data_IF_365783575879
#
_entry.id   IF_365783575879
#
_cell.length_a   1.000
_cell.length_b   1.000
_cell.length_c   1.000
_cell.angle_alpha   90.00
_cell.angle_beta   90.00
_cell.angle_gamma   90.00
#
_symmetry.space_group_name_H-M   'P 1'
#
loop_
_entity.id
_entity.type
_entity.pdbx_description
1 polymer ?
#
# COMPACT_ATOMS: atom_id res chain seq x y z
N UNK A 1 -1.16 -15.94 -6.78
CA UNK A 1 -0.48 -15.09 -7.61
C UNK A 1 -0.04 -13.66 -6.39
N UNK A 2 0.87 -13.18 -6.41
CA UNK A 2 1.35 -11.99 -5.69
C UNK A 2 1.40 -10.62 -6.20
N UNK A 3 1.55 -9.15 -5.41
CA UNK A 3 1.46 -7.98 -6.03
C UNK A 3 2.29 -7.71 -6.75
N UNK A 4 3.32 -8.55 -7.12
CA UNK A 4 4.43 -8.19 -7.64
C UNK A 4 4.58 -8.76 -9.18
N UNK A 5 3.73 -9.59 -9.41
CA UNK A 5 2.63 -9.75 -10.70
C UNK A 5 1.97 -8.47 -11.64
N UNK A 6 1.56 -7.68 -11.13
CA UNK A 6 0.91 -6.64 -11.13
C UNK A 6 2.21 -5.56 -11.65
N UNK A 7 2.17 -4.91 -13.31
CA UNK A 7 3.55 -4.29 -13.58
C UNK A 7 3.70 -3.11 -13.09
N UNK A 8 2.15 -2.45 -12.69
CA UNK A 8 2.39 -0.99 -11.74
C UNK A 8 3.00 -0.77 -10.32
N UNK A 9 2.90 -2.17 -9.86
CA UNK A 9 3.48 -2.96 -8.67
C UNK A 9 5.23 -3.02 -8.67
N UNK A 10 5.66 -3.98 -9.33
CA UNK A 10 6.72 -4.85 -9.52
C UNK A 10 8.13 -4.07 -8.96
N UNK A 11 7.95 -2.84 -9.43
CA UNK A 11 8.71 -2.25 -8.57
C UNK A 11 9.46 -1.52 -6.81
N UNK A 12 7.57 -1.82 -6.52
CA UNK A 12 7.72 -1.50 -5.03
C UNK A 12 8.02 -3.00 -4.05
N UNK A 13 8.11 -2.64 -2.86
CA UNK A 13 8.64 -3.22 -1.86
C UNK A 13 7.36 -2.71 -0.53
N UNK A 14 6.23 -3.67 -0.80
CA UNK A 14 5.22 -3.40 0.34
C UNK A 14 5.25 -3.48 1.98
N UNK A 15 5.90 -4.48 1.62
CA UNK A 15 6.47 -5.59 3.10
C UNK A 15 7.62 -4.54 4.26
N UNK A 16 8.24 -3.23 3.46
CA UNK A 16 9.03 -2.47 4.38
C UNK A 16 8.11 -1.29 4.00
N UNK A 17 7.58 -1.09 3.18
CA UNK A 17 6.50 0.38 3.63
C UNK A 17 5.63 0.47 4.42
N UNK A 18 5.52 1.98 4.89
CA UNK A 18 4.47 1.93 6.12
C UNK A 18 3.18 2.61 5.38
N UNK A 19 2.26 2.03 5.97
CA UNK A 19 0.67 2.42 5.66
C UNK A 19 0.18 3.66 6.87
N UNK A 20 0.10 5.15 5.92
CA UNK A 20 -0.04 6.32 6.54
C UNK A 20 -1.23 6.69 6.98
N UNK A 21 -2.30 6.38 5.63
CA UNK A 21 -3.49 6.21 6.06
C UNK A 21 -4.44 5.37 4.96
N UNK A 22 -5.57 4.83 5.35
CA UNK A 22 -6.83 4.11 4.69
C UNK A 22 -7.93 4.95 4.79
N UNK A 23 -8.36 5.17 3.03
CA UNK A 23 -9.74 5.80 2.80
C UNK A 23 -10.48 5.25 2.49
N UNK A 24 -11.42 4.74 3.15
CA UNK A 24 -12.52 4.35 2.74
C UNK A 24 -13.65 5.09 1.62
N UNK A 25 -13.69 4.57 0.25
CA UNK A 25 -15.56 5.57 -0.17
C UNK A 25 -16.24 4.65 -0.74
N UNK A 26 -17.37 5.03 -1.39
CA UNK A 26 -18.30 4.31 -1.63
C UNK A 26 -18.05 2.81 -2.61
N UNK A 27 -17.03 3.00 -3.38
CA UNK A 27 -16.45 2.11 -4.71
C UNK A 27 -15.26 2.04 -4.49
N UNK A 28 -14.50 2.89 -3.30
CA UNK A 28 -12.73 3.31 -3.97
C UNK A 28 -12.11 3.14 -2.27
N UNK A 29 -10.86 2.16 -2.20
CA UNK A 29 -10.56 2.04 -1.44
C UNK A 29 -9.20 2.39 -1.65
N UNK A 30 -8.53 3.21 -0.79
CA UNK A 30 -7.23 3.36 -0.91
C UNK A 30 -6.49 3.92 0.09
N UNK A 31 -4.99 3.08 0.09
CA UNK A 31 -4.19 3.13 1.22
C UNK A 31 -3.36 4.95 0.63
N UNK A 32 -2.44 4.93 1.58
CA UNK A 32 -1.56 5.84 1.75
C UNK A 32 -0.45 5.61 2.00
N UNK A 33 0.72 5.56 1.53
CA UNK A 33 1.87 5.19 1.65
C UNK A 33 3.12 5.61 1.71
N UNK A 34 4.18 5.75 2.69
CA UNK A 34 5.46 5.83 2.22
C UNK A 34 6.34 4.62 1.80
N UNK A 35 6.06 4.57 0.41
CA UNK A 35 6.62 3.17 -0.28
C UNK A 35 8.04 3.01 -0.30
N UNK A 36 8.63 1.51 -0.48
CA UNK A 36 10.13 1.41 -0.77
C UNK A 36 10.08 1.37 -2.50
N UNK A 37 10.63 2.00 -2.90
CA UNK A 37 10.97 1.08 -4.29
C UNK A 37 12.24 1.12 -4.39
N UNK A 38 12.40 -0.02 -5.13
CA UNK A 38 13.28 -0.87 -6.03
C UNK A 38 14.43 0.16 -7.14
N UNK A 39 15.34 -0.55 -6.91
CA UNK A 39 16.00 0.26 -7.68
C UNK A 39 15.92 0.28 -9.30
N UNK A 40 15.10 -0.70 -9.95
CA UNK A 40 14.47 -0.56 -10.71
C UNK A 40 13.34 -0.02 -11.23
N UNK A 41 12.94 0.95 -10.45
CA UNK A 41 11.98 2.06 -10.36
C UNK A 41 12.81 3.43 -11.37
N UNK A 42 11.58 3.91 -11.62
CA UNK A 42 12.40 4.97 -12.53
C UNK A 42 12.95 6.82 -11.97
N UNK A 43 12.12 6.53 -10.59
CA UNK A 43 11.82 7.24 -9.51
C UNK A 43 12.43 7.19 -8.56
N UNK A 44 13.96 5.95 -8.40
CA UNK A 44 14.74 5.77 -7.71
C UNK A 44 15.95 6.77 -7.67
N UNK A 45 16.22 6.49 -6.30
CA UNK A 45 17.15 7.76 -6.13
C UNK A 45 18.24 6.34 -4.83
N UNK A 46 19.67 6.85 -4.66
CA UNK A 46 19.65 6.09 -3.65
C UNK A 46 19.53 6.49 -1.92
N UNK A 47 19.66 5.87 -1.37
CA UNK A 47 19.19 6.37 0.24
C UNK A 47 19.79 7.30 0.69
N UNK A 48 19.52 8.43 0.97
CA UNK A 48 20.45 9.36 2.35
C UNK A 48 20.93 8.51 3.52
N UNK A 49 21.42 9.15 3.69
CA UNK A 49 22.94 8.10 4.93
C UNK A 49 21.82 7.54 6.06
N UNK A 50 20.83 8.47 6.27
CA UNK A 50 19.98 8.19 7.85
C UNK A 50 18.96 7.01 6.99
N UNK A 51 18.17 6.90 5.75
CA UNK A 51 17.20 6.03 5.30
C UNK A 51 18.12 4.79 4.33
N UNK A 52 16.89 3.77 5.22
CA UNK A 52 17.44 2.15 4.81
C UNK A 52 16.96 1.93 3.14
N UNK A 53 16.27 2.73 3.18
CA UNK A 53 15.52 2.73 1.74
C UNK A 53 14.98 3.76 0.86
N UNK A 54 14.88 3.74 -0.87
CA UNK A 54 14.16 4.99 -1.47
C UNK A 54 12.68 4.88 -0.99
N UNK A 55 12.62 6.05 -0.28
CA UNK A 55 10.97 6.17 0.04
C UNK A 55 10.35 6.86 -0.41
N UNK A 56 9.03 6.93 -0.99
CA UNK A 56 8.30 7.96 -1.71
C UNK A 56 6.94 7.29 -0.89
N UNK A 57 5.99 8.88 -0.99
CA UNK A 57 4.70 8.65 -0.89
C UNK A 57 3.90 8.42 -2.09
N UNK A 58 3.10 7.54 -2.08
CA UNK A 58 2.45 7.27 -2.97
C UNK A 58 0.91 6.84 -2.52
N UNK A 59 -0.24 7.08 -3.62
CA UNK A 59 -1.66 6.47 -3.32
C UNK A 59 -1.49 4.99 -3.88
N UNK A 60 -1.84 3.62 -3.15
CA UNK A 60 -2.43 2.40 -3.56
C UNK A 60 -3.68 2.61 -4.04
N UNK A 61 -4.84 2.84 -4.66
CA UNK A 61 -6.25 2.69 -5.17
C UNK A 61 -6.91 1.68 -5.44
N UNK A 62 -7.83 1.14 -4.99
CA UNK A 62 -8.76 0.13 -5.38
C UNK A 62 -9.90 1.10 -6.21
N UNK A 63 -10.01 1.22 -7.59
CA UNK A 63 -11.00 2.30 -8.48
C UNK A 63 -12.34 0.90 -8.07
N UNK A 64 -13.33 2.02 -8.58
CA UNK A 64 -14.49 0.97 -9.08
C UNK A 64 -15.20 -0.76 -8.31
N UNK A 65 -14.42 -0.90 -7.11
CA UNK A 65 -15.03 -1.98 -6.37
C UNK A 65 -16.40 -2.52 -6.27
N UNK A 66 -16.41 -3.65 -6.75
CA UNK A 66 -17.88 -4.39 -6.50
C UNK A 66 -18.29 -4.05 -4.92
N UNK A 67 -17.13 -4.59 -4.24
CA UNK A 67 -17.21 -4.41 -2.34
C UNK A 67 -15.79 -4.57 -2.15
N UNK A 68 -15.74 -3.95 -1.32
CA UNK A 68 -14.70 -4.52 0.01
C UNK A 68 -15.08 -5.12 1.50
N UNK A 69 -14.72 -5.92 1.86
CA UNK A 69 -14.53 -6.67 2.97
C UNK A 69 -13.78 -6.79 3.83
N UNK A 70 -13.79 -6.05 5.52
CA UNK A 70 -13.06 -6.15 6.17
C UNK A 70 -12.85 -7.44 7.06
N UNK A 71 -12.37 -8.58 7.22
CA UNK A 71 -12.19 -9.56 8.08
C UNK A 71 -11.59 -9.29 9.13
N UNK A 72 -10.85 -8.13 9.33
CA UNK A 72 -10.24 -7.52 10.57
C UNK A 72 -10.03 -6.36 10.22
N UNK A 73 -10.08 -5.45 11.62
CA UNK A 73 -9.98 -3.98 11.38
C UNK A 73 -9.04 -3.56 12.60
N UNK A 74 -8.36 -2.77 12.44
CA UNK A 74 -7.21 -2.84 13.67
C UNK A 74 -6.52 -0.77 13.13
N UNK A 75 -7.24 -0.30 13.12
CA UNK A 75 -6.68 1.29 13.06
C UNK A 75 -5.85 1.61 14.14
N UNK A 76 -4.78 0.99 14.75
CA UNK A 76 -4.45 1.53 16.35
C UNK A 76 -2.77 2.53 14.99
N UNK A 77 -3.13 4.00 15.34
CA UNK A 77 -1.76 4.53 14.69
C UNK A 77 -0.94 4.87 16.10
N UNK A 78 0.42 4.22 14.94
CA UNK A 78 1.45 4.86 16.01
C UNK A 78 1.70 6.50 15.86
N UNK A 79 2.46 7.24 16.01
CA UNK A 79 3.41 8.17 15.78
C UNK A 79 4.43 8.50 15.94
N UNK A 80 4.86 8.48 15.01
CA UNK A 80 6.78 8.38 14.98
C UNK A 80 6.94 9.91 15.50
N UNK A 81 8.85 9.93 16.11
CA UNK A 81 9.08 11.14 15.92
C UNK A 81 8.83 12.24 15.08
N UNK A 82 8.44 12.60 14.29
CA UNK A 82 7.81 13.37 13.32
C UNK A 82 6.16 13.40 13.25
N UNK A 83 5.39 13.40 14.03
CA UNK A 83 4.03 12.99 13.98
C UNK A 83 3.11 12.37 13.06
N UNK A 84 3.71 11.54 12.48
CA UNK A 84 3.29 10.99 10.94
C UNK A 84 2.79 10.04 11.62
N UNK A 85 1.40 9.73 10.99
CA UNK A 85 0.61 8.61 11.26
C UNK A 85 1.53 7.13 10.75
N UNK A 86 1.42 6.13 11.71
CA UNK A 86 2.19 4.42 11.03
C UNK A 86 1.00 3.88 11.75
N UNK A 87 0.45 2.96 10.84
CA UNK A 87 -0.54 1.92 11.00
C UNK A 87 0.29 0.50 10.96
N UNK A 88 1.14 0.57 10.68
CA UNK A 88 2.76 -0.29 10.07
C UNK A 88 2.34 -1.20 8.94
N UNK A 89 3.23 -2.09 8.13
CA UNK A 89 3.35 -2.18 6.59
C UNK A 89 1.84 -3.29 5.55
N UNK A 90 2.44 -3.09 4.62
CA UNK A 90 1.75 -4.51 3.75
C UNK A 90 2.34 -5.53 4.10
N UNK A 91 1.67 -6.59 5.13
CA UNK A 91 2.63 -8.23 5.49
C UNK A 91 2.36 -8.72 4.04
N UNK A 92 0.70 -8.89 3.25
CA UNK A 92 0.27 -9.59 2.39
C UNK A 92 -0.38 -8.42 1.35
N UNK A 93 -0.33 -9.02 0.14
CA UNK A 93 -0.70 -8.82 -1.01
C UNK A 93 -0.99 -9.81 -1.74
N UNK A 94 -1.96 -10.40 -2.04
CA UNK A 94 -2.30 -11.47 -2.86
C UNK A 94 -3.71 -11.10 -4.28
N UNK A 95 -3.42 -11.37 -5.39
CA UNK A 95 -4.31 -11.27 -6.42
C UNK A 95 -4.72 -12.72 -6.61
N UNK A 96 -6.21 -12.38 -6.59
CA UNK A 96 -7.59 -13.62 -7.07
C UNK A 96 -7.70 -13.61 -7.73
N UNK A 97 -8.74 -14.29 -8.71
CA UNK A 97 -9.60 -14.22 -9.93
C UNK A 97 -10.75 -13.04 -10.09
N UNK A 98 -10.87 -12.20 -8.64
CA UNK A 98 -12.38 -11.64 -8.56
C UNK A 98 -11.92 -10.23 -7.41
N UNK A 99 -10.32 -10.14 -7.44
CA UNK A 99 -9.74 -9.16 -7.10
C UNK A 99 -8.48 -9.82 -6.32
N UNK A 100 -8.80 -8.82 -5.11
CA UNK A 100 -7.58 -8.36 -4.30
C UNK A 100 -7.36 -8.72 -2.87
N UNK A 101 -6.79 -9.49 -1.99
CA UNK A 101 -6.46 -9.61 -0.51
C UNK A 101 -5.31 -9.08 0.41
N UNK A 102 -5.62 -7.88 1.14
CA UNK A 102 -4.54 -7.31 1.73
C UNK A 102 -4.56 -7.38 3.09
N UNK A 103 -3.21 -7.96 3.71
CA UNK A 103 -3.41 -7.72 5.30
C UNK A 103 -2.06 -7.07 5.73
N UNK A 104 -1.92 -6.30 6.88
CA UNK A 104 -0.89 -6.28 8.02
C UNK A 104 -1.55 -5.61 9.18
N UNK A 105 -0.86 -5.20 10.17
CA UNK A 105 -1.39 -4.91 11.49
C UNK A 105 -2.72 -4.10 11.20
N UNK A 106 -3.24 -3.14 10.46
CA UNK A 106 -4.40 -2.39 10.04
C UNK A 106 -5.47 -2.99 9.97
N UNK A 107 -4.91 -4.81 9.77
CA UNK A 107 -6.15 -5.40 9.80
C UNK A 107 -6.29 -6.61 8.63
N UNK A 108 -7.37 -6.56 7.86
CA UNK A 108 -7.16 -7.71 6.60
C UNK A 108 -8.18 -6.94 6.08
N UNK A 109 -8.18 -6.60 4.47
CA UNK A 109 -9.43 -6.74 3.79
C UNK A 109 -9.28 -7.50 2.37
N UNK A 110 -10.85 -7.57 2.40
CA UNK A 110 -11.22 -8.72 0.73
C UNK A 110 -11.60 -7.72 -0.23
N UNK A 111 -11.14 -7.58 -1.58
CA UNK A 111 -11.75 -6.51 -2.37
C UNK A 111 -11.98 -7.18 -3.73
N UNK A 112 -13.31 -6.81 -3.53
CA UNK A 112 -13.17 -7.53 -5.12
C UNK A 112 -13.73 -6.30 -6.35
N UNK A 113 -12.89 -6.70 -7.04
CA UNK A 113 -12.97 -5.60 -8.25
C UNK A 113 -11.61 -5.73 -9.18
N UNK A 114 -11.07 -5.72 -9.74
CA UNK A 114 -9.70 -5.32 -10.46
C UNK A 114 -8.91 -4.17 -11.01
N UNK A 115 -9.45 -2.93 -10.95
CA UNK A 115 -9.02 -1.32 -11.41
C UNK A 115 -8.21 -1.24 -10.03
N UNK A 116 -7.01 -1.48 -10.45
CA UNK A 116 -5.85 -1.20 -9.03
C UNK A 116 -5.20 0.66 -9.84
N UNK A 117 -5.15 1.56 -9.48
CA UNK A 117 -3.76 3.18 -9.38
C UNK A 117 -2.62 3.10 -8.46
N UNK A 118 -1.70 3.55 -9.24
CA UNK A 118 -0.74 3.66 -8.42
C UNK A 118 -0.75 5.52 -8.54
N UNK A 119 -0.63 6.23 -7.56
CA UNK A 119 -0.69 7.51 -7.64
C UNK A 119 0.92 8.06 -7.01
N UNK A 120 1.41 8.63 -7.77
CA UNK A 120 3.33 8.44 -6.46
C UNK A 120 2.70 10.51 -6.37
N UNK A 121 3.13 10.93 -5.13
CA UNK A 121 3.11 12.21 -5.15
C UNK A 121 4.20 13.11 -5.73
N UNK A 122 4.23 14.33 -5.95
CA UNK A 122 5.35 15.35 -6.47
C UNK A 122 6.17 15.70 -5.27
#
# INVERSE_FOLDING_TARGET
>A
MNYHEIPELSNFYLEDSYVLAIDEGASSLKFKLEAVLSENHPRYEKPITSEQYCYRKISLCFLNADSFVWTNRNFIAFSDSSGETDYGNIDSFSISDDGYTLSGDWGKVIINGKAIKIVIAD
#
